data_IF_150376869682
#
_entry.id   IF_150376869682
#
_cell.length_a   1.000
_cell.length_b   1.000
_cell.length_c   1.000
_cell.angle_alpha   90.00
_cell.angle_beta   90.00
_cell.angle_gamma   90.00
#
_symmetry.space_group_name_H-M   'P 1'
#
loop_
_entity.id
_entity.type
_entity.pdbx_description
1 polymer ?
#
# COMPACT_ATOMS: atom_id res chain seq x y z
N UNK A 1 4.78 7.94 13.37
CA UNK A 1 4.91 7.45 12.19
C UNK A 1 3.68 7.72 11.25
N UNK A 2 3.93 7.84 10.49
CA UNK A 2 2.58 7.90 9.44
C UNK A 2 2.03 6.37 9.15
N UNK A 3 0.54 6.31 9.60
CA UNK A 3 -0.03 5.69 9.39
C UNK A 3 0.10 4.84 7.74
N UNK A 4 -0.05 5.32 6.34
CA UNK A 4 0.56 4.89 5.72
C UNK A 4 1.65 4.24 5.49
N UNK A 5 2.72 4.43 5.99
CA UNK A 5 3.91 3.85 6.51
C UNK A 5 3.83 2.25 7.09
N UNK A 6 3.20 2.64 8.18
CA UNK A 6 2.72 1.40 8.96
C UNK A 6 1.90 0.12 8.37
N UNK A 7 0.99 0.62 7.13
CA UNK A 7 0.24 -0.20 6.38
C UNK A 7 1.42 -0.85 5.25
N UNK A 8 2.67 0.03 4.88
CA UNK A 8 3.22 -0.42 3.87
C UNK A 8 4.47 -1.73 4.96
N UNK A 9 4.89 -1.13 5.91
CA UNK A 9 5.61 -2.07 7.10
C UNK A 9 4.52 -3.21 7.12
N UNK A 10 3.41 -3.28 7.34
CA UNK A 10 2.45 -4.68 7.78
C UNK A 10 2.18 -5.09 6.17
N UNK A 11 2.85 -4.67 4.86
CA UNK A 11 2.77 -5.29 3.81
C UNK A 11 3.82 -5.95 3.66
N UNK A 12 5.48 -5.46 4.14
CA UNK A 12 6.45 -6.05 3.91
C UNK A 12 6.83 -6.07 5.37
N UNK A 13 7.30 -7.13 5.97
CA UNK A 13 7.61 -6.96 7.42
C UNK A 13 8.81 -6.81 7.46
N UNK A 14 9.27 -7.95 6.67
CA UNK A 14 11.14 -7.88 6.39
C UNK A 14 11.73 -6.58 5.93
N UNK A 15 10.75 -5.88 5.37
CA UNK A 15 11.37 -4.91 4.64
C UNK A 15 11.39 -3.20 5.58
N UNK A 16 10.80 -3.21 6.85
CA UNK A 16 10.26 -2.37 8.21
C UNK A 16 11.51 -1.14 8.14
N UNK A 17 12.65 -1.30 8.23
CA UNK A 17 13.76 -0.49 8.08
C UNK A 17 13.92 0.54 6.53
N UNK A 18 14.07 -0.63 5.51
CA UNK A 18 13.67 0.29 4.31
C UNK A 18 13.16 0.84 3.58
N UNK A 19 11.80 0.52 4.02
CA UNK A 19 10.80 1.43 4.41
C UNK A 19 10.78 2.78 5.24
N UNK A 20 10.83 2.82 6.31
CA UNK A 20 11.11 3.67 7.13
C UNK A 20 12.39 5.55 6.57
N UNK A 21 13.71 4.51 5.71
CA UNK A 21 14.55 5.56 5.60
C UNK A 21 14.17 5.58 4.11
N UNK A 22 13.86 5.37 3.55
CA UNK A 22 13.45 5.88 1.74
C UNK A 22 11.92 6.63 2.50
N UNK A 23 11.01 6.56 2.67
CA UNK A 23 9.93 7.37 3.04
C UNK A 23 10.55 8.83 3.95
N UNK A 24 11.76 8.88 4.55
CA UNK A 24 12.26 9.95 5.42
C UNK A 24 12.47 10.70 3.70
N UNK A 25 12.92 10.18 2.74
CA UNK A 25 14.05 11.23 1.49
C UNK A 25 13.43 11.13 0.48
N UNK A 26 12.39 10.51 0.12
CA UNK A 26 11.40 9.96 -1.03
C UNK A 26 9.74 10.33 -0.98
N UNK A 27 9.25 11.54 -1.01
CA UNK A 27 8.47 11.99 -1.25
C UNK A 27 7.53 10.85 -2.20
N UNK A 28 7.87 11.13 -3.66
CA UNK A 28 6.91 9.92 -4.57
C UNK A 28 6.78 8.34 -3.36
N UNK A 29 7.22 7.69 -2.65
CA UNK A 29 7.67 6.76 -2.19
C UNK A 29 6.14 6.70 -0.91
N UNK A 30 6.32 8.27 -0.42
CA UNK A 30 5.19 8.50 0.63
C UNK A 30 3.84 8.74 0.30
N UNK A 31 3.71 8.96 -1.20
CA UNK A 31 2.54 9.00 -1.87
C UNK A 31 2.78 7.84 -2.48
N UNK A 32 3.10 6.92 -2.98
CA UNK A 32 2.69 5.83 -3.05
C UNK A 32 2.19 4.53 -1.73
N UNK A 33 3.16 4.90 -0.76
CA UNK A 33 2.22 4.59 0.61
C UNK A 33 1.48 4.61 0.97
N UNK A 34 0.75 6.06 0.86
CA UNK A 34 -0.29 6.71 0.59
C UNK A 34 -1.98 6.15 -0.17
N UNK A 35 -1.19 5.85 -1.08
CA UNK A 35 -2.73 5.25 -2.40
C UNK A 35 -2.67 3.92 -1.74
N UNK A 36 -1.29 2.68 -1.62
CA UNK A 36 -2.07 1.53 -0.83
C UNK A 36 -2.58 1.58 0.39
N UNK A 37 -2.23 2.50 1.42
CA UNK A 37 -3.07 2.56 2.34
C UNK A 37 -4.91 3.03 1.93
N UNK A 38 -5.17 3.62 1.44
CA UNK A 38 -6.18 4.25 0.94
C UNK A 38 -6.83 2.93 0.05
N UNK A 39 -6.03 2.52 -0.81
CA UNK A 39 -6.88 1.23 -1.46
C UNK A 39 -7.19 0.06 -0.69
N UNK A 40 -6.10 -0.40 0.39
CA UNK A 40 -6.28 -1.52 0.95
C UNK A 40 -7.72 -1.17 2.25
N UNK A 41 -8.08 0.37 2.81
CA UNK A 41 -8.85 0.50 3.49
C UNK A 41 -10.19 0.75 2.29
N UNK A 42 -10.01 1.05 1.11
CA UNK A 42 -11.39 0.84 0.31
C UNK A 42 -11.67 -0.40 0.10
N UNK A 43 -10.86 -1.42 -0.36
CA UNK A 43 -11.07 -2.62 -0.32
C UNK A 43 -12.10 -3.38 0.93
N UNK A 44 -11.31 -3.54 2.03
CA UNK A 44 -12.22 -3.71 2.86
C UNK A 44 -13.29 -2.86 3.39
N UNK A 45 -13.85 -1.84 3.35
CA UNK A 45 -15.00 -1.04 3.31
C UNK A 45 -15.94 -1.65 2.39
N UNK A 46 -15.62 -1.68 0.88
CA UNK A 46 -16.18 -2.40 0.24
C UNK A 46 -16.97 -3.84 0.62
N UNK A 47 -15.68 -4.59 1.17
CA UNK A 47 -16.21 -6.17 1.54
C UNK A 47 -17.24 -6.09 2.40
N UNK A 48 -17.22 -4.94 3.31
CA UNK A 48 -18.38 -5.13 4.21
C UNK A 48 -19.86 -4.08 3.74
N UNK A 49 -19.35 -3.69 2.47
CA UNK A 49 -20.73 -2.93 1.98
C UNK A 49 -21.81 -4.03 1.57
N UNK A 50 -23.19 -3.54 2.06
CA UNK A 50 -24.31 -4.46 1.77
C UNK A 50 -25.17 -3.85 -0.06
N UNK A 51 -23.78 -3.11 -0.99
CA UNK A 51 -24.27 -2.71 -1.79
C UNK A 51 -24.00 -4.04 -3.00
N UNK A 52 -25.08 -4.56 -3.62
CA UNK A 52 -24.78 -5.18 -4.55
C UNK A 52 -23.44 -5.45 -5.41
N UNK A 53 -23.02 -4.37 -5.85
CA UNK A 53 -21.09 -4.15 -6.43
C UNK A 53 -20.60 -3.65 -5.03
N UNK A 54 -20.69 -4.44 -4.00
CA UNK A 54 -19.51 -4.80 -3.03
C UNK A 54 -18.07 -5.94 -3.47
N UNK A 55 -18.78 -7.13 -4.03
CA UNK A 55 -17.75 -7.50 -4.04
C UNK A 55 -16.90 -7.42 -5.82
N UNK A 56 -17.24 -6.79 -6.04
CA UNK A 56 -16.42 -6.51 -7.31
C UNK A 56 -15.96 -5.32 -7.13
N UNK A 57 -16.26 -4.21 -6.59
CA UNK A 57 -15.29 -2.90 -6.13
C UNK A 57 -14.52 -3.51 -5.26
N UNK A 58 -14.54 -4.36 -4.04
CA UNK A 58 -13.33 -5.38 -3.41
C UNK A 58 -12.52 -5.54 -4.18
N UNK A 59 -12.66 -6.72 -4.89
CA UNK A 59 -12.18 -7.04 -6.15
C UNK A 59 -10.58 -6.01 -7.09
N UNK A 60 -11.28 -5.21 -7.14
CA UNK A 60 -10.74 -3.94 -7.39
C UNK A 60 -9.79 -3.58 -7.00
N UNK A 61 -10.39 -2.95 -5.95
CA UNK A 61 -9.77 -2.18 -4.45
C UNK A 61 -8.23 -3.30 -4.43
N UNK A 62 -8.76 -4.44 -4.53
CA UNK A 62 -7.62 -5.47 -4.14
C UNK A 62 -6.54 -5.96 -5.32
N UNK A 63 -6.89 -5.48 -6.42
CA UNK A 63 -6.23 -5.74 -7.59
C UNK A 63 -5.15 -4.57 -7.91
N UNK A 64 -5.70 -3.07 -7.66
CA UNK A 64 -5.18 -1.80 -7.80
C UNK A 64 -3.76 -1.81 -6.07
N UNK A 65 -4.19 -2.77 -4.85
CA UNK A 65 -3.58 -2.59 -3.94
C UNK A 65 -2.05 -3.53 -4.26
N UNK A 66 -2.30 -4.82 -4.87
CA UNK A 66 -1.35 -5.23 -5.38
C UNK A 66 -0.68 -4.82 -6.58
N UNK A 67 -0.69 -4.01 -7.03
CA UNK A 67 -0.08 -3.14 -8.62
C UNK A 67 0.57 -2.45 -7.46
N UNK A 68 0.54 -1.35 -6.71
CA UNK A 68 1.05 -0.45 -6.02
C UNK A 68 2.09 -0.70 -5.04
N UNK A 69 1.46 -2.44 -4.56
CA UNK A 69 2.35 -3.33 -3.92
C UNK A 69 3.59 -3.61 -4.43
N UNK A 70 3.55 -3.69 -5.41
CA UNK A 70 4.74 -4.33 -6.92
C UNK A 70 5.25 -2.71 -6.85
N UNK A 71 5.04 -2.30 -7.51
CA UNK A 71 5.88 -0.77 -7.57
C UNK A 71 6.63 -0.42 -6.05
N UNK A 72 5.85 -0.30 -4.78
CA UNK A 72 6.48 -0.18 -3.61
C UNK A 72 7.90 -1.26 -3.57
N UNK A 73 7.94 -2.27 -3.95
CA UNK A 73 8.25 -3.49 -3.94
C UNK A 73 9.72 -3.12 -5.00
N UNK A 74 9.80 -2.72 -6.00
CA UNK A 74 10.51 -2.47 -6.96
C UNK A 74 11.34 -1.22 -6.58
N UNK A 75 10.86 0.06 -5.68
CA UNK A 75 11.47 1.05 -5.19
C UNK A 75 12.62 0.51 -4.31
N UNK A 76 12.25 -0.48 -3.27
CA UNK A 76 12.66 -1.16 -2.27
C UNK A 76 13.83 -1.61 -2.64
N UNK A 77 13.53 -2.74 -4.08
CA UNK A 77 14.69 -2.94 -4.61
C UNK A 77 16.08 -2.24 -5.05
N UNK A 78 15.49 -1.13 -5.71
CA UNK A 78 16.40 -0.01 -6.15
C UNK A 78 17.07 0.18 -4.83
N UNK A 79 16.56 0.68 -4.16
CA UNK A 79 17.34 1.63 -3.05
C UNK A 79 17.83 0.11 -2.50
N UNK A 80 17.90 -0.61 -2.36
CA UNK A 80 18.83 -1.55 -1.37
C UNK A 80 20.13 -2.01 -2.67
N UNK A 81 20.25 -1.23 -3.82
CA UNK A 81 21.05 -1.65 -4.43
C UNK A 81 22.74 -0.09 -3.90
#
# INVERSE_FOLDING_TARGET
MDQSILVAIARFPDRGHAIEELARTNEDFRLLCADLADAEAAAVRWEYSSLPVSAERSAEYRELARDLAAELAAMLDRHAQ
#
